data_IF_732155107228
#
_entry.id   IF_732155107228
#
_cell.length_a   1.000
_cell.length_b   1.000
_cell.length_c   1.000
_cell.angle_alpha   90.00
_cell.angle_beta   90.00
_cell.angle_gamma   90.00
#
_symmetry.space_group_name_H-M   'P 1'
#
loop_
_entity.id
_entity.type
_entity.pdbx_description
1 polymer ?
#
# COMPACT_ATOMS: atom_id res chain seq x y z
N UNK A 1 -8.32 -0.22 -5.21
CA UNK A 1 -10.22 -1.10 -5.33
C UNK A 1 -9.16 -2.20 -4.74
N UNK A 2 -8.39 -3.34 -5.30
CA UNK A 2 -8.43 -4.35 -4.69
C UNK A 2 -7.54 -4.97 -3.95
N UNK A 3 -7.02 -3.59 -3.23
CA UNK A 3 -6.24 -3.69 -1.52
C UNK A 3 -7.69 -3.54 -0.52
N UNK A 4 -8.68 -3.01 -0.53
CA UNK A 4 -9.74 -2.54 0.07
C UNK A 4 -10.73 -4.09 -0.01
N UNK A 5 -10.60 -4.60 -1.01
CA UNK A 5 -11.23 -5.98 -0.99
C UNK A 5 -10.45 -7.10 -0.32
N UNK A 6 -9.53 -7.10 -0.23
CA UNK A 6 -8.15 -8.01 0.26
C UNK A 6 -8.56 -7.80 2.00
N UNK A 7 -8.94 -6.06 2.03
CA UNK A 7 -9.04 -6.14 3.67
C UNK A 7 -10.40 -6.67 4.12
N UNK A 8 -11.65 -6.38 3.54
CA UNK A 8 -12.66 -6.19 3.69
C UNK A 8 -12.81 -8.23 4.05
N UNK A 9 -12.85 -8.73 2.70
CA UNK A 9 -12.69 -10.58 2.33
C UNK A 9 -11.32 -11.08 3.65
N UNK A 10 -10.94 -10.79 4.24
CA UNK A 10 -10.43 -11.06 5.15
C UNK A 10 -11.07 -10.88 6.77
N UNK A 11 -11.03 -9.52 6.76
CA UNK A 11 -12.13 -9.16 8.52
C UNK A 11 -13.94 -10.00 7.85
N UNK A 12 -13.81 -10.44 7.06
CA UNK A 12 -15.01 -11.05 7.05
C UNK A 12 -14.70 -13.05 7.14
N UNK A 13 -13.86 -13.07 7.62
CA UNK A 13 -13.55 -14.65 8.05
C UNK A 13 -12.44 -15.32 7.02
N UNK A 14 -12.54 -15.30 6.07
CA UNK A 14 -11.39 -15.60 5.02
C UNK A 14 -9.84 -15.73 5.60
N UNK A 15 -9.03 -16.83 5.79
CA UNK A 15 -7.72 -17.12 6.72
C UNK A 15 -7.22 -16.54 5.30
N UNK A 16 -7.04 -15.77 4.92
CA UNK A 16 -5.81 -14.76 3.84
C UNK A 16 -4.81 -13.71 4.36
N UNK A 17 -5.23 -13.74 5.55
CA UNK A 17 -3.80 -12.78 6.64
C UNK A 17 -3.08 -14.01 7.37
N UNK A 18 -2.13 -13.69 7.31
CA UNK A 18 -0.57 -14.12 8.30
C UNK A 18 -0.66 -14.99 9.48
N UNK A 19 -1.84 -14.23 10.23
CA UNK A 19 -2.53 -15.51 11.38
C UNK A 19 -3.93 -15.80 11.45
N UNK A 20 -4.45 -15.91 10.14
CA UNK A 20 -5.65 -16.15 9.64
C UNK A 20 -6.58 -14.88 9.29
N UNK A 21 -8.40 -14.69 9.79
CA UNK A 21 -8.74 -14.02 9.55
C UNK A 21 -10.22 -13.73 10.24
N UNK A 22 -10.61 -12.75 9.87
CA UNK A 22 -11.61 -12.59 11.30
C UNK A 22 -11.89 -11.07 11.57
N UNK A 23 -12.71 -10.56 12.26
CA UNK A 23 -12.62 -9.07 12.72
C UNK A 23 -11.83 -8.97 14.20
N UNK A 24 -11.49 -10.07 14.43
CA UNK A 24 -10.48 -9.64 15.80
C UNK A 24 -9.05 -9.43 15.31
N UNK A 25 -8.61 -9.99 13.93
CA UNK A 25 -7.24 -9.20 13.46
C UNK A 25 -7.36 -7.51 13.25
N UNK A 26 -8.71 -6.59 13.46
CA UNK A 26 -7.83 -5.26 13.83
C UNK A 26 -7.31 -4.92 15.45
N UNK A 27 -6.92 -5.82 15.99
CA UNK A 27 -6.42 -5.76 17.48
C UNK A 27 -4.42 -6.25 17.21
N UNK A 28 -4.33 -6.11 15.86
CA UNK A 28 -3.42 -6.73 15.69
C UNK A 28 -2.09 -5.88 15.04
N UNK A 29 -0.94 -5.70 15.61
CA UNK A 29 -0.07 -4.36 15.39
C UNK A 29 0.35 -4.11 14.02
N UNK A 30 0.31 -5.50 13.38
CA UNK A 30 0.40 -5.35 11.69
C UNK A 30 -0.72 -4.75 11.28
N UNK A 31 -1.90 -5.18 11.56
CA UNK A 31 -3.36 -4.67 10.87
C UNK A 31 -3.14 -3.03 9.94
N UNK A 32 -2.45 -1.81 10.99
CA UNK A 32 -2.23 -0.97 10.29
C UNK A 32 -1.83 -0.62 8.93
N UNK A 33 -0.46 -1.77 8.92
CA UNK A 33 -0.27 -1.61 7.73
C UNK A 33 -1.00 -2.16 6.48
N UNK A 34 -2.16 -2.37 6.43
CA UNK A 34 -2.98 -2.80 5.71
C UNK A 34 -3.92 -1.98 5.36
N UNK A 35 -3.80 -1.13 6.23
CA UNK A 35 -4.65 -0.04 6.04
C UNK A 35 -3.68 1.02 5.32
N UNK A 36 -2.73 1.36 5.81
CA UNK A 36 -1.72 1.64 4.83
C UNK A 36 -1.90 1.82 3.46
N UNK A 37 -1.41 -0.09 3.20
CA UNK A 37 -1.91 -0.50 1.72
C UNK A 37 -2.84 0.02 1.21
N UNK A 38 -4.04 0.30 1.62
CA UNK A 38 -5.49 0.52 0.94
C UNK A 38 -5.23 2.09 0.52
N UNK A 39 -4.82 3.10 1.73
CA UNK A 39 -4.32 4.64 1.39
C UNK A 39 -3.63 4.50 0.31
N UNK A 40 -2.70 3.87 0.56
CA UNK A 40 -1.16 3.98 -0.46
C UNK A 40 -1.51 3.82 -1.61
N UNK A 41 -2.28 2.73 -2.06
CA UNK A 41 -2.53 2.41 -3.73
C UNK A 41 -3.57 3.58 -3.81
N UNK A 42 -4.44 4.19 -3.36
CA UNK A 42 -5.05 5.27 -3.39
C UNK A 42 -4.33 6.40 -4.14
N UNK A 43 -3.11 6.57 -3.01
CA UNK A 43 -2.10 7.75 -3.36
C UNK A 43 -1.31 7.70 -4.55
N UNK A 44 -1.17 6.66 -4.75
CA UNK A 44 -0.24 5.83 -5.86
C UNK A 44 -1.04 6.41 -7.32
N UNK A 45 -2.18 5.23 -7.06
CA UNK A 45 -3.15 5.96 -7.77
C UNK A 45 -3.14 7.33 -8.51
N UNK A 46 -3.43 7.87 -7.69
CA UNK A 46 -4.08 9.59 -7.57
C UNK A 46 -2.73 10.89 -8.24
N UNK A 47 -1.93 10.33 -7.57
CA UNK A 47 -0.26 10.73 -8.16
C UNK A 47 -0.04 10.79 -9.62
N UNK A 48 -0.10 9.25 -9.80
CA UNK A 48 0.15 8.98 -11.47
C UNK A 48 -0.62 9.55 -12.13
N UNK A 49 -1.79 9.77 -12.13
CA UNK A 49 -3.38 10.26 -13.00
C UNK A 49 -2.84 11.56 -12.76
N UNK A 50 -2.35 12.19 -11.70
CA UNK A 50 -2.16 13.96 -11.66
C UNK A 50 -0.85 14.16 -12.71
N UNK A 51 -0.10 13.15 -12.84
CA UNK A 51 1.19 13.53 -13.94
C UNK A 51 1.11 13.34 -15.30
N UNK A 52 -0.17 12.42 -15.72
CA UNK A 52 -0.38 12.31 -16.67
C UNK A 52 1.04 11.89 -17.79
N UNK A 53 2.00 11.13 -17.29
CA UNK A 53 2.84 10.95 -17.67
C UNK A 53 3.55 9.62 -17.14
N UNK A 54 3.42 8.32 -18.33
CA UNK A 54 3.82 7.23 -18.03
C UNK A 54 5.29 6.89 -17.73
N UNK A 55 6.63 8.25 -17.25
CA UNK A 55 7.96 8.39 -17.25
C UNK A 55 7.85 7.40 -16.33
N UNK A 56 8.61 6.25 -16.20
CA UNK A 56 9.56 5.35 -15.25
C UNK A 56 10.00 6.18 -13.53
N UNK A 57 10.83 7.70 -14.00
CA UNK A 57 10.85 8.76 -12.63
C UNK A 57 9.73 9.00 -11.90
N UNK A 58 8.38 9.31 -12.66
CA UNK A 58 7.02 9.43 -11.87
C UNK A 58 6.53 8.18 -11.28
N UNK A 59 6.82 6.99 -12.30
CA UNK A 59 5.88 5.70 -11.24
C UNK A 59 6.80 5.58 -10.30
N UNK A 60 8.36 6.08 -10.36
CA UNK A 60 8.95 5.70 -9.35
C UNK A 60 8.38 6.53 -7.92
N UNK A 61 8.43 7.91 -8.45
CA UNK A 61 7.90 8.98 -7.52
C UNK A 61 6.79 8.43 -6.58
N UNK A 62 5.83 8.16 -7.25
CA UNK A 62 4.23 8.07 -6.69
C UNK A 62 4.51 7.16 -6.64
N UNK A 63 5.45 5.90 -6.04
CA UNK A 63 5.41 4.68 -5.47
C UNK A 63 6.12 5.06 -4.22
N UNK A 64 7.08 5.77 -4.32
CA UNK A 64 7.61 6.34 -3.05
C UNK A 64 6.64 6.90 -2.17
N UNK A 65 5.98 7.91 -2.58
CA UNK A 65 4.57 8.77 -2.12
C UNK A 65 3.97 7.61 -1.11
N UNK A 66 3.32 6.76 -2.03
CA UNK A 66 2.69 5.80 -1.64
C UNK A 66 3.46 4.67 -0.70
N UNK A 67 4.59 4.50 -0.28
CA UNK A 67 5.52 3.77 0.28
C UNK A 67 5.32 4.39 1.96
N UNK A 68 5.78 6.07 1.99
CA UNK A 68 5.71 6.84 2.88
C UNK A 68 4.07 7.21 3.97
N UNK A 69 3.33 6.77 3.27
CA UNK A 69 1.91 7.06 3.79
C UNK A 69 1.79 5.50 4.01
N UNK A 70 1.99 4.76 3.68
CA UNK A 70 2.04 3.15 4.25
C UNK A 70 3.31 3.15 5.59
N UNK A 71 4.04 3.28 5.32
CA UNK A 71 4.89 3.45 6.39
C UNK A 71 4.36 4.62 7.78
N UNK A 72 4.01 5.78 6.94
CA UNK A 72 3.20 6.50 8.15
C UNK A 72 1.94 6.14 9.23
N UNK A 73 1.42 5.45 8.11
CA UNK A 73 0.32 5.61 8.91
C UNK A 73 0.27 3.45 9.80
N UNK A 74 1.37 2.81 9.17
CA UNK A 74 1.48 1.46 9.76
C UNK A 74 2.31 1.46 11.13
N UNK A 75 3.15 2.62 11.00
CA UNK A 75 4.00 3.01 12.17
C UNK A 75 3.57 3.73 13.65
N UNK A 76 2.24 4.36 12.90
CA UNK A 76 1.62 4.97 14.19
C UNK A 76 0.44 3.78 14.62
N UNK A 77 -0.25 2.82 13.87
CA UNK A 77 -0.95 2.37 14.69
C UNK A 77 0.14 1.00 15.08
N UNK A 78 1.22 0.60 14.60
CA UNK A 78 2.42 -0.38 15.08
C UNK A 78 2.59 0.24 16.83
N UNK A 79 3.30 1.29 16.98
CA UNK A 79 3.38 1.73 18.12
C UNK A 79 2.07 2.25 19.55
N UNK A 80 0.52 2.18 18.79
CA UNK A 80 -0.67 2.19 19.60
C UNK A 80 -0.66 0.99 20.07
N UNK A 81 -0.65 -0.26 19.12
CA UNK A 81 -0.97 -1.59 19.30
C UNK A 81 -0.04 -1.82 20.58
N UNK A 82 1.04 -1.96 20.41
CA UNK A 82 2.47 -2.72 20.92
C UNK A 82 2.29 -1.75 22.54
N UNK A 83 1.82 -0.85 22.63
CA UNK A 83 1.62 0.05 24.11
C UNK A 83 0.71 -0.61 24.95
N UNK A 84 -0.48 0.04 23.79
CA UNK A 84 -2.01 -0.41 24.54
C UNK A 84 -2.31 -1.69 24.98
N UNK A 85 -2.01 -2.58 24.25
CA UNK A 85 -2.59 -3.60 24.27
C UNK A 85 -1.32 -5.42 24.48
N UNK A 86 -0.16 -4.55 24.07
CA UNK A 86 0.86 -5.66 24.73
C UNK A 86 1.41 -5.12 25.71
N UNK A 87 1.37 -4.25 26.41
CA UNK A 87 2.15 -3.41 27.39
C UNK A 87 3.62 -3.85 27.71
N UNK A 88 4.47 -3.57 26.24
CA UNK A 88 5.70 -4.16 26.51
C UNK A 88 6.41 -3.10 26.31
N UNK A 89 7.34 -2.98 27.37
CA UNK A 89 8.49 -1.32 27.10
C UNK A 89 9.13 -1.36 26.13
N UNK A 90 8.72 -1.72 24.83
CA UNK A 90 9.31 -1.05 23.83
C UNK A 90 9.25 0.32 23.25
N UNK A 91 10.52 1.06 23.06
CA UNK A 91 10.93 2.38 22.98
C UNK A 91 9.90 2.59 21.12
N UNK A 92 9.70 3.66 21.17
CA UNK A 92 9.33 3.78 20.09
C UNK A 92 10.35 4.13 19.17
N UNK A 93 11.64 4.55 18.92
CA UNK A 93 12.93 3.91 18.66
C UNK A 93 12.48 2.60 17.58
N UNK A 94 12.44 1.41 18.87
CA UNK A 94 12.63 0.10 18.63
C UNK A 94 11.38 -0.61 17.36
N UNK A 95 10.37 -0.22 17.64
CA UNK A 95 8.78 0.15 16.95
C UNK A 95 9.36 0.65 15.33
N UNK A 96 9.83 1.69 14.90
CA UNK A 96 10.45 2.61 13.86
C UNK A 96 11.53 1.30 13.41
N UNK A 97 12.64 1.13 13.98
CA UNK A 97 13.90 0.02 13.49
C UNK A 97 13.00 -0.93 12.79
N UNK A 98 12.43 -1.62 13.78
CA UNK A 98 11.86 -3.08 12.89
C UNK A 98 10.56 -2.80 12.16
N UNK A 99 9.58 -1.73 12.23
CA UNK A 99 8.62 -1.84 11.28
C UNK A 99 8.95 -1.04 10.01
N UNK A 100 9.92 -0.07 10.21
CA UNK A 100 10.62 0.90 9.24
C UNK A 100 11.99 0.21 8.49
N UNK A 101 12.48 0.66 9.32
CA UNK A 101 14.53 0.16 8.69
C UNK A 101 14.59 -0.87 8.52
N UNK A 102 13.73 -2.28 8.73
CA UNK A 102 14.36 -3.41 8.21
C UNK A 102 13.68 -3.51 7.01
N UNK A 103 12.30 -3.32 7.03
CA UNK A 103 11.14 -3.86 5.76
C UNK A 103 11.71 -3.03 4.60
N UNK A 104 11.63 -1.27 4.44
CA UNK A 104 12.33 -0.46 3.80
C UNK A 104 13.42 -1.06 2.91
N UNK A 105 14.33 -1.41 3.22
CA UNK A 105 15.46 -1.73 1.67
C UNK A 105 14.36 -3.08 0.99
N UNK A 106 13.38 -3.86 1.48
CA UNK A 106 13.04 -5.12 0.67
C UNK A 106 11.81 -4.35 0.07
N UNK A 107 11.46 -3.23 0.69
CA UNK A 107 9.88 -2.77 -0.15
C UNK A 107 10.87 -1.74 -1.14
N UNK A 108 11.76 -1.16 -1.35
CA UNK A 108 12.65 0.02 -2.00
C UNK A 108 12.86 -1.25 -3.14
N UNK A 109 13.75 -2.51 -3.28
CA UNK A 109 13.48 -3.38 -4.48
C UNK A 109 12.52 -3.99 -5.17
N UNK A 110 11.38 -4.27 -4.10
CA UNK A 110 10.27 -5.03 -4.82
C UNK A 110 9.34 -3.68 -5.65
N UNK A 111 9.26 -2.48 -5.12
CA UNK A 111 8.80 -1.38 -5.58
C UNK A 111 9.20 -0.60 -6.74
N UNK A 112 10.53 -0.73 -6.55
CA UNK A 112 11.65 -0.09 -8.29
C UNK A 112 11.51 -1.59 -9.23
N UNK A 113 11.36 -2.85 -9.05
CA UNK A 113 11.13 -3.86 -10.00
C UNK A 113 9.26 -3.96 -10.40
N UNK A 114 8.85 -3.71 -8.92
CA UNK A 114 7.24 -3.34 -9.63
C UNK A 114 6.95 -2.68 -10.79
N UNK A 115 7.66 -1.01 -10.31
CA UNK A 115 7.89 0.44 -11.38
C UNK A 115 8.30 -0.41 -12.67
N UNK A 116 9.48 -1.02 -12.47
CA UNK A 116 9.89 -1.29 -13.48
C UNK A 116 9.17 -2.33 -14.73
N UNK A 117 8.58 -3.10 -14.41
CA UNK A 117 7.33 -4.29 -14.39
C UNK A 117 6.33 -3.63 -15.45
N UNK A 118 5.57 -2.24 -14.19
CA UNK A 118 4.95 -1.64 -14.93
C UNK A 118 4.59 -0.82 -15.91
N UNK A 119 5.78 -0.30 -16.41
CA UNK A 119 6.66 0.98 -17.34
C UNK A 119 6.60 -0.21 -18.31
N UNK A 120 7.12 -1.44 -18.13
CA UNK A 120 6.75 -2.28 -19.37
C UNK A 120 5.60 -3.12 -19.83
N UNK A 121 4.63 -3.37 -18.84
CA UNK A 121 3.45 -3.72 -19.18
C UNK A 121 2.57 -2.82 -19.52
N UNK A 122 2.61 -1.80 -19.61
CA UNK A 122 1.87 -0.58 -20.09
C UNK A 122 2.12 -0.52 -21.45
N UNK A 123 3.19 -0.63 -22.23
CA UNK A 123 3.93 -0.62 -23.35
C UNK A 123 3.08 -1.97 -24.08
N UNK A 124 3.22 -3.09 -23.56
CA UNK A 124 2.92 -4.33 -23.63
C UNK A 124 1.65 -4.36 -24.10
N UNK A 125 0.66 -4.15 -22.55
CA UNK A 125 -0.60 -4.12 -22.92
C UNK A 125 -0.92 -2.95 -23.24
N UNK A 126 -1.42 -2.61 -24.14
CA UNK A 126 -1.66 -1.11 -25.25
C UNK A 126 -3.52 -1.44 -24.94
N UNK A 127 -4.20 -1.00 -23.92
CA UNK A 127 -5.02 -0.95 -23.43
C UNK A 127 -6.60 -0.72 -24.49
N UNK A 128 -6.88 -1.30 -25.21
CA UNK A 128 -7.78 -0.85 -26.66
C UNK A 128 -8.69 -0.38 -25.91
N UNK A 129 -9.23 -0.46 -24.52
CA UNK A 129 -10.61 -0.45 -23.94
C UNK A 129 -10.77 0.87 -23.19
N UNK A 130 -9.47 1.74 -23.24
CA UNK A 130 -9.48 2.93 -22.17
C UNK A 130 -9.61 4.38 -23.51
N UNK A 131 -10.42 3.95 -24.28
CA UNK A 131 -11.03 4.86 -25.56
C UNK A 131 -12.59 5.92 -25.13
N UNK A 132 -13.42 4.71 -24.36
CA UNK A 132 -15.16 4.89 -24.19
C UNK A 132 -15.15 5.79 -23.19
N UNK A 133 -14.39 6.18 -22.04
CA UNK A 133 -14.70 7.25 -21.14
C UNK A 133 -14.42 8.49 -21.65
N UNK A 134 -13.63 9.11 -22.53
CA UNK A 134 -12.96 10.56 -23.16
C UNK A 134 -14.45 10.96 -24.14
N UNK A 135 -14.67 10.07 -25.19
CA UNK A 135 -15.76 10.15 -26.24
C UNK A 135 -17.47 10.66 -25.46
N UNK A 136 -17.63 10.21 -24.40
CA UNK A 136 -19.03 10.44 -24.14
C UNK A 136 -19.47 11.73 -22.96
N UNK A 137 -18.29 13.10 -22.76
CA UNK A 137 -17.91 14.23 -22.62
C UNK A 137 -17.96 15.11 -23.35
N UNK A 138 -17.60 15.01 -25.16
CA UNK A 138 -18.35 15.97 -25.79
C UNK A 138 -19.74 15.33 -27.27
N UNK A 139 -20.55 15.19 -26.25
CA UNK A 139 -22.03 15.12 -26.84
C UNK A 139 -23.16 15.46 -26.33
#
# INVERSE_FOLDING_TARGET
>A
MSQTLYVLVGLAGAPIFAEGGGPSYIFQPTFGYLIGFVLGAGVIGWVNQKMKSARLTNLLFANLCGLAVIYLIGCIWLYGDLRFILSTPITIKYAIVIGCLVSLPGDLLLGTLCTYLSARLVKVIKPEHIKLKEVKKVG
#
